data_IF_297414887006
#
_entry.id   IF_297414887006
#
_cell.length_a   1.000
_cell.length_b   1.000
_cell.length_c   1.000
_cell.angle_alpha   90.00
_cell.angle_beta   90.00
_cell.angle_gamma   90.00
#
_symmetry.space_group_name_H-M   'P 1'
#
loop_
_entity.id
_entity.type
_entity.pdbx_description
1 polymer ?
#
# COMPACT_ATOMS: atom_id res chain seq x y z
N UNK A 1 3.59 -10.09 -33.73
CA UNK A 1 2.40 -9.32 -34.19
C UNK A 1 2.90 -7.78 -32.96
N UNK A 2 2.73 -6.89 -33.54
CA UNK A 2 2.63 -5.53 -32.52
C UNK A 2 1.88 -5.47 -31.94
N UNK A 3 2.00 -5.04 -30.60
CA UNK A 3 1.33 -5.06 -29.75
C UNK A 3 1.31 -3.32 -29.28
N UNK A 4 2.17 -3.00 -28.97
CA UNK A 4 1.97 -1.69 -28.18
C UNK A 4 3.67 -1.15 -27.84
N UNK A 5 3.45 0.12 -27.41
CA UNK A 5 4.43 0.85 -27.11
C UNK A 5 4.49 1.90 -25.50
N UNK A 6 5.43 1.34 -25.04
CA UNK A 6 5.32 2.41 -23.63
C UNK A 6 5.76 3.67 -24.06
N UNK A 7 5.18 4.56 -23.79
CA UNK A 7 6.59 6.01 -24.03
C UNK A 7 5.74 7.43 -22.55
N UNK A 8 6.07 7.69 -22.07
CA UNK A 8 7.43 7.12 -21.13
C UNK A 8 6.94 5.71 -20.24
N UNK A 9 8.50 5.26 -20.59
CA UNK A 9 8.29 4.02 -19.37
C UNK A 9 9.51 4.04 -18.10
N UNK A 10 9.01 3.62 -17.23
CA UNK A 10 9.72 3.79 -15.86
C UNK A 10 9.94 2.04 -15.57
N UNK A 11 11.01 1.37 -15.66
CA UNK A 11 11.60 0.24 -14.96
C UNK A 11 12.31 0.43 -13.80
N UNK A 12 11.38 -0.19 -11.89
CA UNK A 12 11.30 -0.16 -10.66
C UNK A 12 12.27 -1.64 -10.55
N UNK A 13 11.91 -2.52 -11.61
CA UNK A 13 12.75 -3.86 -11.19
C UNK A 13 12.50 -5.31 -11.79
N UNK A 14 12.50 -6.50 -12.04
CA UNK A 14 11.73 -7.48 -12.50
C UNK A 14 10.42 -7.50 -12.09
N UNK A 15 9.67 -7.70 -13.54
CA UNK A 15 8.18 -7.77 -13.18
C UNK A 15 7.40 -6.60 -12.50
N UNK A 16 8.15 -5.18 -12.69
CA UNK A 16 7.87 -4.28 -11.78
C UNK A 16 8.46 -2.84 -12.98
N UNK A 17 7.05 -2.42 -13.43
CA UNK A 17 7.00 -1.36 -14.40
C UNK A 17 5.97 -0.61 -14.37
N UNK A 18 6.05 1.02 -14.63
CA UNK A 18 4.73 1.55 -15.37
C UNK A 18 4.98 2.34 -16.57
N UNK A 19 4.32 2.62 -16.84
CA UNK A 19 4.55 3.54 -18.37
C UNK A 19 2.59 3.85 -18.92
N UNK A 20 2.84 4.63 -20.16
CA UNK A 20 1.81 5.09 -20.85
C UNK A 20 1.88 4.04 -21.85
N UNK A 21 0.63 3.78 -21.70
CA UNK A 21 0.38 2.58 -23.29
C UNK A 21 -0.09 3.10 -24.29
N UNK A 22 0.50 2.52 -25.44
CA UNK A 22 0.17 3.18 -26.91
C UNK A 22 0.01 2.20 -27.49
N UNK A 23 -1.36 1.99 -28.17
CA UNK A 23 -1.88 1.01 -29.43
C UNK A 23 -1.88 1.77 -30.45
N UNK A 24 -1.90 3.42 -30.37
CA UNK A 24 -1.86 4.15 -31.67
C UNK A 24 -0.64 5.54 -31.81
N UNK A 25 -0.59 6.21 -32.42
CA UNK A 25 0.00 7.01 -32.22
C UNK A 25 -0.13 8.59 -31.87
N UNK A 26 -1.69 8.45 -31.98
CA UNK A 26 -2.30 10.34 -31.61
C UNK A 26 -2.64 10.14 -29.65
N UNK A 27 -2.63 9.46 -29.49
CA UNK A 27 -2.84 9.30 -28.03
C UNK A 27 -2.89 8.00 -27.13
N UNK A 28 -2.36 8.26 -26.04
CA UNK A 28 -2.17 6.92 -25.16
C UNK A 28 -3.69 6.54 -24.42
N UNK A 29 -3.61 5.30 -24.07
CA UNK A 29 -4.62 4.81 -23.60
C UNK A 29 -4.57 4.58 -22.53
N UNK A 30 -4.08 4.39 -21.69
CA UNK A 30 -4.21 4.84 -20.33
C UNK A 30 -2.31 4.78 -19.37
N UNK A 31 -2.00 4.72 -18.51
CA UNK A 31 -1.01 4.45 -17.33
C UNK A 31 -1.29 2.95 -17.18
N UNK A 32 -0.60 1.66 -17.98
CA UNK A 32 -0.11 0.68 -17.74
C UNK A 32 1.14 0.56 -16.48
N UNK A 33 0.50 -0.23 -15.16
CA UNK A 33 1.57 -0.51 -14.28
C UNK A 33 1.43 -2.43 -13.62
N UNK A 34 2.73 -2.85 -13.95
CA UNK A 34 2.80 -4.09 -13.95
C UNK A 34 3.96 -4.63 -12.80
N UNK A 35 3.40 -5.14 -11.33
CA UNK A 35 3.40 -6.08 -10.36
C UNK A 35 3.81 -5.07 -9.00
N UNK A 36 3.44 -3.62 -9.09
CA UNK A 36 3.64 -2.41 -8.53
C UNK A 36 2.39 -2.69 -7.77
N UNK A 37 2.50 -1.69 -6.59
CA UNK A 37 1.22 -1.99 -5.53
C UNK A 37 -0.12 -1.15 -5.77
N UNK A 38 -0.07 -0.66 -6.87
CA UNK A 38 -1.43 -0.22 -7.39
C UNK A 38 -2.56 -1.24 -7.35
N UNK A 39 -1.59 -2.45 -8.27
CA UNK A 39 -2.54 -3.87 -8.86
C UNK A 39 -2.55 -5.00 -7.65
N UNK A 40 -1.85 -4.58 -6.46
CA UNK A 40 -1.77 -5.75 -5.71
C UNK A 40 -2.69 -5.23 -4.58
N UNK A 41 -3.94 -6.84 -4.41
CA UNK A 41 -4.54 -6.21 -3.47
C UNK A 41 -4.53 -6.81 -1.59
N UNK A 42 -3.38 -7.09 -1.35
CA UNK A 42 -2.92 -7.14 -0.36
C UNK A 42 -2.75 -5.57 0.30
N UNK A 43 -2.20 -4.31 -0.51
CA UNK A 43 -2.18 -3.52 0.15
C UNK A 43 -3.55 -2.60 0.62
N UNK A 44 -3.39 -1.39 1.28
CA UNK A 44 -3.96 -0.75 2.11
C UNK A 44 -4.55 0.87 0.66
N UNK A 45 -5.52 0.93 1.00
CA UNK A 45 -5.92 2.18 -0.56
C UNK A 45 -5.10 3.37 -0.20
N UNK A 46 -4.84 3.64 0.90
CA UNK A 46 -3.75 5.00 1.04
C UNK A 46 -2.05 4.50 0.07
N UNK A 47 -1.77 3.50 0.01
CA UNK A 47 -0.94 2.73 -0.51
C UNK A 47 -1.07 2.86 -1.99
N UNK A 48 -1.76 2.43 -2.31
CA UNK A 48 -2.49 2.14 -4.14
C UNK A 48 -2.82 3.86 -4.43
N UNK A 49 -3.56 4.88 -4.00
CA UNK A 49 -3.58 6.24 -4.39
C UNK A 49 -2.11 6.87 -3.94
N UNK A 50 -1.72 6.79 -2.87
CA UNK A 50 -0.55 7.75 -2.67
C UNK A 50 0.43 7.28 -4.27
N UNK A 51 0.76 6.00 -4.39
CA UNK A 51 1.61 5.68 -5.75
C UNK A 51 1.26 6.03 -6.94
N UNK A 52 -0.33 5.42 -7.39
CA UNK A 52 -1.35 6.27 -8.37
C UNK A 52 -0.78 7.16 -8.83
N UNK A 53 -1.20 8.78 -7.94
CA UNK A 53 -0.78 9.89 -7.61
C UNK A 53 0.05 10.58 -8.18
N UNK A 54 1.48 9.34 -7.53
CA UNK A 54 2.81 9.67 -7.88
C UNK A 54 3.13 9.16 -9.19
N UNK A 55 3.02 7.97 -9.57
CA UNK A 55 3.25 7.62 -11.05
C UNK A 55 2.41 8.28 -12.43
N UNK A 56 1.15 9.10 -11.91
CA UNK A 56 0.40 9.91 -12.52
C UNK A 56 1.20 11.21 -12.70
N UNK A 57 1.84 12.06 -11.52
CA UNK A 57 2.06 13.46 -11.58
C UNK A 57 3.99 13.08 -12.37
N UNK A 58 4.39 11.90 -12.57
CA UNK A 58 5.96 11.50 -12.70
C UNK A 58 6.08 11.28 -14.51
N UNK A 59 4.89 10.57 -14.83
CA UNK A 59 4.84 9.73 -16.31
C UNK A 59 3.61 10.63 -17.03
N UNK A 60 2.29 11.41 -16.46
CA UNK A 60 1.37 12.09 -17.59
C UNK A 60 1.87 13.55 -17.19
N UNK A 61 2.37 14.00 -16.05
CA UNK A 61 2.42 15.56 -15.77
C UNK A 61 3.51 15.79 -15.98
N UNK A 62 4.39 15.16 -16.07
CA UNK A 62 6.09 15.47 -15.82
C UNK A 62 6.58 16.27 -14.86
N UNK A 63 5.73 16.09 -13.62
CA UNK A 63 6.18 16.90 -12.58
C UNK A 63 6.36 16.20 -11.13
N UNK A 64 7.68 15.75 -11.17
CA UNK A 64 8.46 14.93 -10.40
C UNK A 64 8.69 15.62 -8.80
N UNK A 65 8.43 17.24 -8.95
CA UNK A 65 8.82 18.36 -7.76
C UNK A 65 7.37 18.09 -7.11
N UNK A 66 6.31 18.16 -7.92
CA UNK A 66 4.90 18.11 -7.55
C UNK A 66 4.25 16.78 -6.68
N UNK A 67 5.11 15.56 -7.51
CA UNK A 67 4.83 14.20 -6.98
C UNK A 67 6.19 14.13 -5.56
N UNK A 68 6.78 14.94 -5.42
CA UNK A 68 7.60 14.41 -3.98
C UNK A 68 6.84 15.44 -2.82
N UNK A 69 6.36 16.96 -3.19
CA UNK A 69 5.85 17.76 -2.47
C UNK A 69 4.43 17.12 -1.91
N UNK A 70 4.11 16.45 -2.81
CA UNK A 70 2.65 15.74 -2.87
C UNK A 70 2.80 14.29 -1.65
N UNK A 71 4.23 13.41 -1.81
CA UNK A 71 4.41 12.83 -0.81
C UNK A 71 4.43 12.92 0.84
N UNK A 72 5.22 14.26 0.56
CA UNK A 72 5.47 15.09 1.86
C UNK A 72 4.04 15.27 2.45
N UNK A 73 3.65 15.89 1.77
CA UNK A 73 1.60 16.29 2.17
C UNK A 73 1.37 14.85 2.89
N UNK A 74 1.19 13.87 2.27
CA UNK A 74 0.49 12.50 2.92
C UNK A 74 1.36 12.15 3.60
N UNK A 75 2.60 12.48 3.86
CA UNK A 75 3.24 11.57 5.42
C UNK A 75 2.78 12.47 6.57
N UNK A 76 3.18 13.61 5.84
CA UNK A 76 2.42 14.71 7.25
C UNK A 76 1.02 13.99 7.56
N UNK A 77 -0.05 14.23 6.75
CA UNK A 77 -1.16 14.10 7.13
C UNK A 77 -1.83 12.27 7.74
N UNK A 78 -0.63 11.64 7.43
CA UNK A 78 -0.60 9.87 7.99
C UNK A 78 -0.25 9.95 8.73
N UNK A 79 1.23 11.28 9.44
CA UNK A 79 1.74 11.03 11.16
C UNK A 79 0.74 12.12 12.05
N UNK A 80 -0.32 12.79 11.25
CA UNK A 80 -1.13 13.55 12.20
C UNK A 80 -2.32 12.82 12.01
N UNK A 81 -2.24 11.86 12.06
CA UNK A 81 -3.67 11.24 11.96
C UNK A 81 -4.95 11.52 11.04
N UNK A 82 -4.75 12.10 10.05
CA UNK A 82 -5.76 13.19 9.55
C UNK A 82 -6.34 12.20 8.18
N UNK A 83 -5.52 10.74 8.17
CA UNK A 83 -5.72 10.18 7.58
C UNK A 83 -7.19 8.55 7.65
N UNK A 84 -8.25 8.75 7.05
CA UNK A 84 -9.42 8.35 7.13
C UNK A 84 -8.99 6.88 7.14
N UNK A 85 -9.56 6.00 8.59
CA UNK A 85 -9.27 4.77 8.99
C UNK A 85 -9.63 4.02 7.55
N UNK A 86 -10.71 4.13 6.70
CA UNK A 86 -10.86 3.06 5.07
C UNK A 86 -9.75 3.21 4.39
N UNK A 87 -8.78 4.00 4.64
CA UNK A 87 -7.56 4.44 3.62
C UNK A 87 -6.45 3.12 4.01
N UNK A 88 -6.73 3.21 5.67
CA UNK A 88 -5.53 2.05 6.27
C UNK A 88 -5.95 0.81 6.05
N UNK A 89 -7.35 0.41 5.74
CA UNK A 89 -7.60 -0.86 5.89
C UNK A 89 -7.00 -2.02 5.25
N UNK A 90 -5.92 -3.13 5.74
CA UNK A 90 -5.24 -4.11 5.29
C UNK A 90 -6.15 -5.19 4.55
N UNK A 91 -6.80 -6.01 3.82
CA UNK A 91 -7.05 -7.17 3.69
C UNK A 91 -5.99 -8.27 2.65
N UNK A 92 -6.52 -9.25 3.33
CA UNK A 92 -5.77 -10.47 3.20
C UNK A 92 -6.39 -11.64 2.93
N UNK A 93 -6.61 -12.68 2.01
CA UNK A 93 -7.08 -14.04 1.77
C UNK A 93 -6.95 -14.98 3.08
N UNK A 94 -7.26 -15.24 3.71
CA UNK A 94 -7.36 -16.79 4.59
C UNK A 94 -7.89 -17.79 3.87
N UNK A 95 -6.18 -18.78 2.98
CA UNK A 95 -5.96 -20.04 2.15
C UNK A 95 -6.22 -21.23 2.70
N UNK A 96 -6.15 -21.31 4.37
CA UNK A 96 -6.07 -22.66 5.01
C UNK A 96 -6.65 -21.83 6.19
N UNK A 97 -6.97 -23.45 7.24
CA UNK A 97 -8.20 -23.40 8.63
C UNK A 97 -6.68 -22.46 9.24
N UNK A 98 -6.85 -21.13 10.19
CA UNK A 98 -5.84 -20.83 11.17
C UNK A 98 -4.98 -21.81 11.42
N UNK A 99 -5.71 -23.15 11.84
CA UNK A 99 -4.57 -23.94 13.02
C UNK A 99 -3.53 -24.82 11.64
N UNK A 100 -3.21 -24.10 10.31
CA UNK A 100 -2.55 -24.57 9.15
C UNK A 100 -1.51 -24.08 8.74
N UNK A 101 -1.83 -23.15 9.27
CA UNK A 101 -0.60 -21.59 9.17
C UNK A 101 0.74 -22.26 10.15
N UNK A 102 1.62 -22.26 9.19
CA UNK A 102 3.31 -22.71 9.99
C UNK A 102 3.68 -21.17 10.52
N UNK A 103 2.85 -20.02 10.32
CA UNK A 103 3.78 -19.08 10.70
C UNK A 103 2.35 -17.91 11.04
N UNK A 104 2.29 -17.15 11.73
CA UNK A 104 1.54 -16.45 12.77
C UNK A 104 1.44 -15.26 11.52
N UNK A 105 0.38 -14.59 11.54
CA UNK A 105 0.84 -13.43 11.03
C UNK A 105 -0.61 -12.64 10.98
N UNK A 106 -0.91 -11.48 10.36
CA UNK A 106 -2.09 -9.97 10.98
C UNK A 106 -3.18 -10.57 11.06
N UNK A 107 -3.71 -11.29 9.58
CA UNK A 107 -5.16 -11.82 8.99
C UNK A 107 -5.51 -13.09 9.83
N UNK A 108 -4.08 -14.00 9.87
CA UNK A 108 -4.32 -15.32 10.64
C UNK A 108 -5.07 -14.88 12.46
N UNK A 109 -4.10 -13.95 12.62
CA UNK A 109 -4.33 -14.20 14.40
C UNK A 109 -5.68 -13.05 14.66
N UNK A 110 -6.10 -12.47 13.68
CA UNK A 110 -7.35 -11.61 13.81
C UNK A 110 -8.64 -12.68 13.42
N UNK A 111 -8.38 -13.62 12.47
CA UNK A 111 -9.15 -14.72 12.31
C UNK A 111 -9.55 -15.54 13.87
N UNK A 112 -8.14 -15.87 14.43
CA UNK A 112 -8.46 -16.60 15.22
C UNK A 112 -8.87 -15.74 16.70
N UNK A 113 -8.94 -14.53 16.65
CA UNK A 113 -9.47 -13.57 17.74
C UNK A 113 -10.97 -13.27 17.34
N UNK A 114 -11.21 -13.28 15.98
CA UNK A 114 -13.14 -13.35 15.94
C UNK A 114 -13.77 -14.51 16.00
N UNK A 115 -12.86 -15.83 15.78
CA UNK A 115 -13.70 -16.89 15.69
C UNK A 115 -13.69 -17.12 17.58
N UNK A 116 -12.98 -16.35 18.17
CA UNK A 116 -12.74 -16.59 19.66
C UNK A 116 -13.68 -15.55 19.91
N UNK A 117 -14.04 -14.65 19.53
CA UNK A 117 -15.55 -13.60 20.20
C UNK A 117 -16.91 -14.17 19.73
N UNK A 118 -16.83 -14.30 18.40
CA UNK A 118 -18.15 -14.83 17.92
C UNK A 118 -17.61 -16.13 16.72
N UNK A 119 -18.01 -17.23 16.69
CA UNK A 119 -17.93 -18.21 15.89
C UNK A 119 -18.83 -18.26 14.88
N UNK A 120 -19.56 -17.40 14.69
CA UNK A 120 -20.87 -17.42 13.50
C UNK A 120 -20.13 -16.29 12.11
N UNK A 121 -19.82 -15.34 12.87
CA UNK A 121 -19.45 -14.06 12.61
C UNK A 121 -17.79 -14.29 11.51
N UNK A 122 -17.16 -15.02 12.28
CA UNK A 122 -16.12 -15.46 12.12
C UNK A 122 -15.33 -15.72 10.00
N UNK A 123 -14.17 -15.25 9.72
CA UNK A 123 -13.73 -15.68 8.52
C UNK A 123 -13.48 -17.06 8.31
N UNK A 124 -13.62 -17.11 7.18
CA UNK A 124 -13.56 -19.14 6.38
C UNK A 124 -12.35 -18.78 5.82
N UNK A 125 -12.17 -20.34 5.29
CA UNK A 125 -11.01 -20.20 4.26
C UNK A 125 -11.67 -19.99 3.01
N UNK A 126 -11.39 -19.07 2.23
CA UNK A 126 -11.46 -18.35 1.29
C UNK A 126 -11.96 -17.14 1.33
N UNK A 127 -12.61 -16.61 2.37
CA UNK A 127 -12.64 -14.71 2.66
C UNK A 127 -11.46 -14.30 3.05
N UNK A 128 -11.67 -13.11 2.17
CA UNK A 128 -10.68 -12.30 2.45
C UNK A 128 -10.89 -11.21 4.24
N UNK A 129 -9.69 -11.33 4.64
CA UNK A 129 -10.35 -10.95 6.25
C UNK A 129 -9.27 -8.92 6.38
N UNK A 130 -10.31 -8.49 6.55
CA UNK A 130 -9.76 -7.07 6.72
C UNK A 130 -9.17 -6.28 8.07
N UNK A 131 -8.39 -5.70 8.07
CA UNK A 131 -7.62 -5.05 9.69
C UNK A 131 -7.11 -3.92 9.47
N UNK A 132 -6.97 -3.21 10.03
CA UNK A 132 -6.25 -2.38 10.82
C UNK A 132 -4.64 -2.73 11.64
N UNK A 133 -3.36 -2.26 11.59
CA UNK A 133 -2.70 -2.04 12.58
C UNK A 133 -3.28 -1.41 14.00
N UNK A 134 -2.94 -1.76 15.19
CA UNK A 134 -3.10 -1.25 16.34
C UNK A 134 -1.50 -0.43 16.34
N UNK A 135 -1.67 0.70 17.44
CA UNK A 135 -0.27 1.25 18.19
C UNK A 135 -0.23 0.14 19.21
N UNK A 136 1.02 -0.42 19.52
CA UNK A 136 1.59 -1.55 20.37
C UNK A 136 2.77 -0.61 21.24
N UNK A 137 3.06 -1.73 21.98
CA UNK A 137 4.35 -1.22 22.70
C UNK A 137 6.07 -1.92 21.73
N UNK A 138 6.92 -1.39 22.09
CA UNK A 138 7.78 -2.19 21.27
C UNK A 138 8.45 -3.32 21.13
N UNK A 139 7.74 -3.96 22.28
CA UNK A 139 8.30 -5.61 22.17
C UNK A 139 6.60 -6.46 21.47
N UNK A 140 5.75 -5.68 21.36
CA UNK A 140 4.61 -6.12 20.59
C UNK A 140 5.12 -6.62 19.39
N UNK A 141 4.29 -8.18 18.99
CA UNK A 141 4.50 -8.58 17.28
C UNK A 141 3.31 -8.02 16.55
N UNK A 142 3.53 -7.83 15.51
CA UNK A 142 2.79 -6.74 14.53
C UNK A 142 1.53 -7.22 14.76
N UNK A 143 1.40 -9.04 14.05
CA UNK A 143 0.10 -9.53 14.01
C UNK A 143 -0.38 -9.79 15.16
N UNK A 144 0.10 -9.56 16.46
CA UNK A 144 -0.96 -9.84 17.58
C UNK A 144 -1.77 -8.05 17.96
N UNK A 145 -1.12 -6.94 16.94
CA UNK A 145 -1.43 -5.68 16.85
C UNK A 145 -2.67 -5.77 15.77
N UNK A 146 -2.92 -6.65 15.17
CA UNK A 146 -4.04 -6.42 14.54
C UNK A 146 -5.25 -6.85 14.78
N UNK A 147 -6.06 -5.78 14.03
CA UNK A 147 -7.40 -5.19 14.77
C UNK A 147 -8.81 -5.20 13.69
N UNK A 148 -10.19 -5.56 13.82
CA UNK A 148 -11.16 -5.30 12.73
C UNK A 148 -11.48 -3.87 13.07
N UNK A 149 -11.03 -3.51 11.68
CA UNK A 149 -11.61 -1.60 11.81
C UNK A 149 -13.33 -1.22 12.58
N UNK A 150 -13.83 -2.02 12.46
CA UNK A 150 -15.36 -1.98 12.56
C UNK A 150 -15.12 -2.06 14.28
N UNK A 151 -14.41 -2.67 14.71
CA UNK A 151 -14.39 -2.64 16.42
C UNK A 151 -13.63 -1.31 16.80
N UNK A 152 -12.67 -1.10 15.81
CA UNK A 152 -11.00 -0.03 16.11
C UNK A 152 -12.35 1.41 16.02
N UNK A 153 -13.02 1.37 15.26
CA UNK A 153 -14.05 3.07 15.20
C UNK A 153 -14.67 2.60 16.52
N UNK A 154 -15.42 1.71 16.70
CA UNK A 154 -16.38 1.29 18.08
C UNK A 154 -16.07 1.65 19.64
N UNK A 155 -14.25 1.42 19.52
CA UNK A 155 -14.02 1.11 21.08
C UNK A 155 -12.84 1.97 20.93
N UNK A 156 -12.90 2.98 19.71
CA UNK A 156 -11.51 4.70 19.41
C UNK A 156 -10.46 3.51 20.10
N UNK A 157 -9.77 2.33 18.88
CA UNK A 157 -8.81 2.17 19.39
C UNK A 157 -7.65 3.14 18.64
N UNK A 158 -6.70 3.03 19.07
CA UNK A 158 -5.40 3.91 18.54
C UNK A 158 -4.52 2.73 17.46
N UNK A 159 -4.65 3.75 16.45
CA UNK A 159 -3.73 3.25 14.78
C UNK A 159 -2.61 3.64 15.28
N UNK A 160 -1.61 2.61 14.70
CA UNK A 160 -0.08 2.63 14.44
C UNK A 160 0.37 3.17 13.12
N UNK A 161 -0.29 4.63 12.48
CA UNK A 161 0.35 5.16 11.62
C UNK A 161 1.62 5.29 10.98
N UNK A 162 2.75 5.22 12.20
CA UNK A 162 4.21 4.96 11.65
C UNK A 162 4.34 3.58 10.88
N UNK A 163 3.83 2.78 11.49
CA UNK A 163 3.64 1.39 10.57
C UNK A 163 3.71 1.14 9.43
N UNK A 164 2.32 2.34 8.85
CA UNK A 164 1.97 2.50 7.45
C UNK A 164 3.03 3.09 6.80
N UNK A 165 3.91 4.49 7.29
CA UNK A 165 4.45 4.49 6.80
C UNK A 165 5.91 4.04 6.31
N UNK A 166 5.68 3.40 7.11
CA UNK A 166 7.50 2.35 7.46
C UNK A 166 7.71 1.05 6.53
N UNK A 167 6.23 0.49 6.68
CA UNK A 167 6.00 -1.01 5.89
C UNK A 167 5.55 -0.91 4.56
N UNK A 168 4.62 0.41 4.37
CA UNK A 168 3.54 0.09 3.15
C UNK A 168 4.15 1.40 2.29
N UNK A 169 4.64 2.36 3.02
CA UNK A 169 4.93 3.39 1.92
C UNK A 169 6.32 3.38 1.41
N UNK A 170 7.67 3.55 2.59
CA UNK A 170 8.54 3.90 2.07
C UNK A 170 9.38 3.00 1.30
N UNK A 171 9.60 1.82 1.20
CA UNK A 171 9.49 1.02 0.10
C UNK A 171 9.17 1.23 -1.38
N UNK A 172 8.13 1.48 -1.33
CA UNK A 172 7.47 1.65 -3.07
C UNK A 172 8.00 2.60 -3.16
N UNK A 173 7.93 3.60 -2.44
CA UNK A 173 8.27 5.46 -3.03
C UNK A 173 9.64 5.78 -3.14
N UNK A 174 10.92 4.87 -2.48
CA UNK A 174 12.06 4.76 -3.00
C UNK A 174 12.07 4.23 -4.18
N UNK A 175 11.44 3.17 -4.10
CA UNK A 175 12.18 2.26 -5.45
C UNK A 175 11.52 2.79 -6.78
N UNK A 176 10.63 3.64 -6.96
CA UNK A 176 9.82 4.91 -7.91
C UNK A 176 11.04 5.86 -8.37
N UNK A 177 11.33 6.83 -7.17
CA UNK A 177 12.08 7.69 -7.46
C UNK A 177 13.55 7.11 -7.55
N UNK A 178 14.28 5.94 -7.22
CA UNK A 178 15.22 5.64 -7.57
C UNK A 178 15.96 5.14 -9.18
N UNK A 179 14.47 4.60 -9.74
CA UNK A 179 14.44 4.46 -11.57
C UNK A 179 15.48 5.74 -12.26
N UNK A 180 15.89 5.18 -13.07
CA UNK A 180 17.32 5.49 -13.69
C UNK A 180 16.81 6.74 -13.74
N UNK A 181 15.61 7.49 -14.47
CA UNK A 181 15.80 8.57 -14.87
C UNK A 181 15.10 9.45 -13.86
N UNK A 182 14.66 9.49 -12.58
CA UNK A 182 14.89 10.05 -10.92
C UNK A 182 15.55 10.41 -10.19
N UNK A 183 17.02 10.03 -10.64
CA UNK A 183 17.90 10.29 -9.76
C UNK A 183 17.95 11.47 -9.10
N UNK A 184 17.78 12.47 -9.60
CA UNK A 184 17.86 14.33 -8.60
C UNK A 184 16.74 14.46 -8.39
N UNK A 185 16.03 13.57 -8.22
CA UNK A 185 14.33 13.81 -7.06
C UNK A 185 14.59 12.42 -6.05
N UNK A 186 15.98 11.78 -5.98
CA UNK A 186 15.99 10.89 -4.96
C UNK A 186 16.52 11.53 -3.51
N UNK A 187 17.12 12.43 -4.23
CA UNK A 187 17.99 12.88 -2.86
C UNK A 187 17.48 14.11 -2.16
N UNK A 188 16.13 14.54 -2.62
CA UNK A 188 15.04 14.96 -2.45
C UNK A 188 13.63 14.16 -1.31
N UNK A 189 13.94 12.90 -1.84
CA UNK A 189 13.55 12.09 -0.79
C UNK A 189 13.97 11.59 0.80
N UNK A 190 15.05 12.51 0.91
CA UNK A 190 15.79 11.94 1.97
C UNK A 190 15.29 13.66 2.83
N UNK A 191 14.50 14.43 2.47
CA UNK A 191 13.88 15.46 2.92
C UNK A 191 12.34 15.25 3.42
N UNK A 192 12.15 14.38 3.33
CA UNK A 192 10.75 13.42 3.65
C UNK A 192 10.80 12.58 4.92
N UNK A 193 10.21 13.29 6.17
CA UNK A 193 10.37 12.63 7.26
C UNK A 193 9.52 11.43 7.62
N UNK A 194 10.94 10.27 7.52
CA UNK A 194 10.34 8.87 7.75
C UNK A 194 10.41 8.16 9.23
#
# INVERSE_FOLDING_TARGET
EFEKVYHPYLLMGKKRYAGLMWTCADRHDKLDTKGIETVRRDNCALVRRTISEVLRRVLLERDVQGSVRYVQERVRDLLAGRVDISELVITKGLTRDVSDYATRSAHVELAVKKRKRDAATAPRVGDRVPYVILRGHKADKTYELAEDPVRVVEQGLPIDHRHYLERHLKLPLLRIYAANDLRAARERMDTVEW
#
